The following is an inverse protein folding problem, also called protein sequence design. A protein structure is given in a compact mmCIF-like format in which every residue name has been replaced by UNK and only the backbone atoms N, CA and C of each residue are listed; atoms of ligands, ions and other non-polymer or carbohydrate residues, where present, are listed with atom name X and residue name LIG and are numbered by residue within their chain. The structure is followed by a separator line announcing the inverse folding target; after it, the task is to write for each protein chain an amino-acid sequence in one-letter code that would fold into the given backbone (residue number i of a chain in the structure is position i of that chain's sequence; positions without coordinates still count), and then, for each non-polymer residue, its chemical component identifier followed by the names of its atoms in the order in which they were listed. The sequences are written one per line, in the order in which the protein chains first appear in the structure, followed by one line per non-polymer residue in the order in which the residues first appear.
data_IF_416623887467
#
_entry.id   IF_416623887467
#
_cell.length_a   1.000
_cell.length_b   1.000
_cell.length_c   1.000
_cell.angle_alpha   90.00
_cell.angle_beta   90.00
_cell.angle_gamma   90.00
#
_symmetry.space_group_name_H-M   'P 1'
#
loop_
_entity.id
_entity.type
_entity.pdbx_description
1 polymer ?
#
# COMPACT_ATOMS: atom_id res chain seq x y z
N UNK A 1 14.99 -6.42 32.73
CA UNK A 1 15.15 -7.21 31.68
C UNK A 1 13.73 -6.62 31.36
N UNK A 2 13.96 -6.14 29.70
CA UNK A 2 12.01 -5.79 29.37
C UNK A 2 11.88 -7.52 28.98
N UNK A 3 11.16 -8.24 29.84
CA UNK A 3 10.23 -9.17 29.73
C UNK A 3 9.73 -9.51 27.89
N UNK A 4 10.18 -10.17 27.14
CA UNK A 4 9.36 -10.24 25.83
C UNK A 4 8.40 -10.85 25.82
N UNK A 5 7.06 -10.22 26.47
CA UNK A 5 5.41 -10.58 26.49
C UNK A 5 5.59 -10.75 25.11
N UNK A 6 5.31 -11.91 24.69
CA UNK A 6 4.44 -12.54 22.95
C UNK A 6 3.14 -11.74 22.78
N UNK A 7 2.75 -11.17 23.96
CA UNK A 7 0.99 -9.75 23.03
C UNK A 7 2.09 -8.93 22.70
N UNK A 8 3.35 -8.32 23.10
CA UNK A 8 3.97 -6.93 23.24
C UNK A 8 4.70 -7.10 21.88
N UNK A 9 4.96 -7.87 21.45
CA UNK A 9 5.58 -8.66 20.27
C UNK A 9 3.95 -8.63 18.70
N UNK A 10 3.20 -9.30 19.11
CA UNK A 10 1.94 -9.78 18.25
C UNK A 10 1.90 -8.02 18.17
N UNK A 11 1.23 -6.83 19.03
CA UNK A 11 1.02 -5.77 18.80
C UNK A 11 1.90 -4.97 17.77
N UNK A 12 3.07 -5.05 18.16
CA UNK A 12 4.46 -4.32 17.13
C UNK A 12 3.99 -4.64 15.63
N UNK A 13 3.92 -6.62 15.93
CA UNK A 13 3.58 -6.76 14.07
C UNK A 13 2.37 -6.04 13.64
N UNK A 14 1.24 -6.20 14.28
CA UNK A 14 -0.11 -5.93 14.17
C UNK A 14 0.34 -4.22 13.72
N UNK A 15 1.13 -3.41 14.17
CA UNK A 15 1.17 -1.90 14.35
C UNK A 15 1.84 -1.93 12.89
N UNK A 16 3.34 -2.43 12.84
CA UNK A 16 3.62 -2.65 10.82
C UNK A 16 2.88 -2.96 9.61
N UNK A 17 1.94 -4.08 10.27
CA UNK A 17 0.93 -4.86 9.07
C UNK A 17 -0.05 -3.25 8.60
N UNK A 18 -0.50 -2.75 9.86
CA UNK A 18 -1.43 -1.56 9.47
C UNK A 18 -0.85 -0.63 8.93
N UNK A 19 0.30 -0.24 9.44
CA UNK A 19 1.31 0.94 8.72
C UNK A 19 1.31 0.67 7.28
N UNK A 20 2.27 -0.55 6.99
CA UNK A 20 2.02 -0.77 5.69
C UNK A 20 0.88 -1.02 4.75
N UNK A 21 -0.40 -1.17 4.90
CA UNK A 21 -1.69 -1.24 4.50
C UNK A 21 -2.27 -0.12 4.45
N UNK A 22 -2.12 1.43 5.37
CA UNK A 22 -1.67 2.40 4.89
C UNK A 22 -1.53 2.92 4.07
N UNK A 23 0.07 2.98 4.08
CA UNK A 23 0.94 3.05 3.03
C UNK A 23 0.47 3.24 1.88
N UNK A 24 0.32 1.59 1.36
CA UNK A 24 -0.45 1.30 0.32
C UNK A 24 -1.57 2.07 -0.17
N UNK A 25 -2.83 2.10 0.12
CA UNK A 25 -3.53 2.85 0.26
C UNK A 25 -3.33 4.43 -0.09
N UNK A 26 -2.80 4.84 0.84
CA UNK A 26 -2.19 6.12 0.43
C UNK A 26 -1.42 6.81 -1.30
N UNK A 27 -0.24 5.42 -1.07
CA UNK A 27 0.05 5.19 -2.87
C UNK A 27 -0.74 4.85 -3.77
N UNK A 28 -1.92 3.92 -3.74
CA UNK A 28 -2.93 3.82 -4.83
C UNK A 28 -3.54 5.06 -4.82
N UNK A 29 -4.34 6.49 -4.07
CA UNK A 29 -5.02 7.42 -3.72
C UNK A 29 -3.92 8.67 -4.92
N UNK A 30 -2.66 8.50 -4.42
CA UNK A 30 -1.76 9.38 -5.14
C UNK A 30 -1.57 9.38 -6.18
N UNK A 31 -1.47 8.09 -6.93
CA UNK A 31 -1.30 7.49 -8.33
C UNK A 31 -2.85 8.12 -9.14
N UNK A 32 -3.64 7.97 -8.04
CA UNK A 32 -5.05 8.10 -9.01
C UNK A 32 -4.57 9.78 -9.40
N UNK A 33 -4.42 10.45 -8.32
CA UNK A 33 -4.56 11.67 -8.27
C UNK A 33 -3.47 12.58 -9.02
N UNK A 34 -2.50 11.60 -9.21
CA UNK A 34 -1.38 11.78 -10.48
C UNK A 34 -1.98 11.79 -11.89
N UNK A 35 -2.67 10.89 -11.66
CA UNK A 35 -2.77 10.47 -12.97
C UNK A 35 -4.26 11.34 -13.64
N UNK A 36 -5.05 12.24 -12.71
CA UNK A 36 -6.25 13.05 -13.00
C UNK A 36 -5.45 14.30 -13.15
N UNK A 37 -4.82 14.66 -12.80
CA UNK A 37 -3.85 15.77 -12.49
C UNK A 37 -3.00 15.87 -14.27
N UNK A 38 -2.17 15.22 -14.55
CA UNK A 38 -1.44 14.45 -15.30
C UNK A 38 -2.94 14.53 -16.59
N UNK A 39 -3.78 14.44 -17.00
CA UNK A 39 -5.29 14.41 -17.71
C UNK A 39 -5.42 15.78 -18.52
N UNK A 40 -5.33 16.53 -17.02
CA UNK A 40 -6.16 17.62 -17.27
C UNK A 40 -4.79 18.58 -17.83
N UNK A 41 -4.08 18.68 -17.66
CA UNK A 41 -2.44 19.02 -17.95
C UNK A 41 -2.10 18.86 -19.43
N UNK A 42 -2.38 17.96 -19.89
CA UNK A 42 -1.40 16.99 -21.75
C UNK A 42 -2.92 17.20 -22.72
N UNK A 43 -3.61 17.78 -22.19
CA UNK A 43 -4.55 17.77 -23.61
C UNK A 43 -3.97 18.44 -25.39
N UNK A 44 -2.97 17.73 -25.25
CA UNK A 44 -2.13 17.23 -26.77
C UNK A 44 -0.66 16.12 -26.29
N UNK A 45 -1.17 15.38 -27.46
CA UNK A 45 0.10 13.94 -28.37
C UNK A 45 0.39 13.65 -27.08
N UNK A 46 0.68 13.76 -25.78
CA UNK A 46 1.45 12.84 -24.83
C UNK A 46 0.63 12.06 -24.28
N UNK A 47 -0.40 11.57 -24.36
CA UNK A 47 -1.28 10.99 -23.30
C UNK A 47 -0.35 9.61 -23.46
N UNK A 48 -0.20 8.60 -24.05
CA UNK A 48 0.34 7.58 -23.78
C UNK A 48 0.96 6.85 -23.22
N UNK A 49 2.39 7.50 -22.69
CA UNK A 49 3.27 7.20 -21.88
C UNK A 49 2.81 7.30 -20.31
N UNK A 50 2.30 8.72 -20.16
CA UNK A 50 1.77 9.14 -18.97
C UNK A 50 0.65 7.88 -18.14
N UNK A 51 -0.17 7.17 -19.25
CA UNK A 51 -1.20 6.18 -18.95
C UNK A 51 -0.55 4.88 -18.55
N UNK A 52 0.62 4.56 -18.99
CA UNK A 52 1.29 3.09 -18.87
C UNK A 52 1.96 3.36 -17.18
N UNK A 53 2.54 4.77 -17.20
CA UNK A 53 3.28 4.66 -16.12
C UNK A 53 2.09 4.80 -14.38
N UNK A 54 1.26 5.25 -15.00
CA UNK A 54 0.10 5.33 -13.94
C UNK A 54 -0.48 4.04 -13.27
N UNK A 55 -0.56 3.35 -14.45
CA UNK A 55 -1.45 1.79 -14.55
C UNK A 55 -0.21 1.37 -13.78
N UNK A 56 1.05 1.04 -13.79
CA UNK A 56 2.13 0.54 -12.94
C UNK A 56 2.35 0.98 -11.77
N UNK A 57 2.17 2.11 -11.43
CA UNK A 57 2.04 2.37 -10.27
C UNK A 57 1.15 2.36 -9.30
N UNK A 58 -0.32 2.18 -10.08
CA UNK A 58 -1.43 1.76 -9.28
C UNK A 58 -1.30 -0.34 -8.84
N UNK A 59 -0.87 -0.80 -9.84
CA UNK A 59 -0.52 -2.04 -9.95
C UNK A 59 0.41 -2.44 -8.51
N UNK A 60 1.67 -1.90 -8.54
CA UNK A 60 2.56 -1.65 -7.73
C UNK A 60 1.95 -1.63 -6.59
N UNK A 61 1.12 -0.43 -5.89
CA UNK A 61 0.56 -0.55 -4.85
C UNK A 61 -0.68 -1.70 -4.46
N UNK A 62 -1.10 -1.90 -5.23
CA UNK A 62 -2.36 -2.93 -5.46
C UNK A 62 -1.61 -4.43 -5.08
N UNK A 63 -0.35 -4.88 -5.25
CA UNK A 63 0.25 -6.22 -4.72
C UNK A 63 1.00 -5.81 -3.40
N UNK A 64 1.13 -4.62 -3.27
CA UNK A 64 1.79 -4.29 -1.88
C UNK A 64 0.57 -4.20 -0.92
N UNK A 65 -0.76 -3.70 -1.69
CA UNK A 65 -1.69 -4.03 -0.41
C UNK A 65 -2.52 -5.18 -0.54
N UNK A 66 -1.90 -5.95 -1.52
CA UNK A 66 -2.60 -7.50 -1.36
C UNK A 66 -1.45 -7.97 0.05
N UNK A 67 -0.11 -8.29 -0.50
CA UNK A 67 0.52 -8.70 0.33
C UNK A 67 0.57 -8.24 1.66
N UNK A 68 0.16 -7.45 1.98
CA UNK A 68 0.41 -6.60 3.67
C UNK A 68 -0.91 -7.01 4.16
N UNK A 69 -2.44 -7.41 3.09
CA UNK A 69 -3.38 -8.03 3.76
C UNK A 69 -3.50 -9.84 4.20
N UNK A 70 -2.50 -10.57 3.15
CA UNK A 70 -2.26 -11.56 3.26
C UNK A 70 -1.04 -11.89 4.92
N UNK A 71 -0.64 -10.96 4.88
CA UNK A 71 0.23 -10.97 6.31
C UNK A 71 -0.42 -10.51 7.61
N UNK A 72 -2.00 -9.72 7.09
CA UNK A 72 -2.78 -9.22 8.38
C UNK A 72 -3.38 -11.05 8.90
N UNK A 73 -3.31 -11.54 7.26
CA UNK A 73 -4.74 -12.56 7.87
C UNK A 73 -3.84 -13.78 8.37
N UNK A 74 -2.36 -13.87 7.52
CA UNK A 74 -1.84 -14.84 9.17
C UNK A 74 -1.25 -14.20 10.38
N UNK A 75 -1.70 -13.19 10.71
CA UNK A 75 -0.43 -12.53 12.33
C UNK A 75 -2.33 -12.80 12.84
N UNK A 76 -3.58 -12.47 12.47
CA UNK A 76 -5.00 -12.99 12.96
C UNK A 76 -4.89 -14.33 13.85
N UNK A 77 -4.24 -15.46 12.65
CA UNK A 77 -4.29 -16.91 12.83
C UNK A 77 -3.62 -17.18 14.19
N UNK A 78 -2.37 -16.23 14.80
CA UNK A 78 -2.01 -16.52 15.91
C UNK A 78 -2.33 -16.21 17.30
N UNK A 79 -2.56 -17.15 18.27
CA UNK A 79 -2.89 -16.80 19.72
C UNK A 79 -1.90 -16.25 20.51
N UNK A 80 -1.58 -15.25 20.55
CA UNK A 80 -0.64 -14.51 21.81
C UNK A 80 -0.24 -14.66 22.73
#
# INVERSE_FOLDING_TARGET
MPSTAKPAFYLACLAYVQMRLVAARAGMAAAQESSNSETKSSAGDKYETGREMANQERDRHAAQLYEAQKLLADLQKINP
#
